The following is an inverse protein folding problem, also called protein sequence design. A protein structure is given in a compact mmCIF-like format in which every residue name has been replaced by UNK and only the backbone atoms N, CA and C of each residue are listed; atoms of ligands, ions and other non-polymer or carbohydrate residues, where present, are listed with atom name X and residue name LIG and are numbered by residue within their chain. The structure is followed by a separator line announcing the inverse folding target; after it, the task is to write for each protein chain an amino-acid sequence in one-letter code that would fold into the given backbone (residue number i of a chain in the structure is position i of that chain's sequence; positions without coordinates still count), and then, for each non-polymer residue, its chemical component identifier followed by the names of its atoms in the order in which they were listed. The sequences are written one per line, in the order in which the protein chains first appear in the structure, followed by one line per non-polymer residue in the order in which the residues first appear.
data_IF_737312228398
#
_entry.id   IF_737312228398
#
_cell.length_a   1.000
_cell.length_b   1.000
_cell.length_c   1.000
_cell.angle_alpha   90.00
_cell.angle_beta   90.00
_cell.angle_gamma   90.00
#
_symmetry.space_group_name_H-M   'P 1'
#
loop_
_entity.id
_entity.type
_entity.pdbx_description
1 polymer ?
#
# COMPACT_ATOMS: atom_id res chain seq x y z
N UNK A 1 -12.08 -1.83 -1.21
CA UNK A 1 -10.74 -1.78 -0.38
C UNK A 1 -11.46 -2.48 0.93
N UNK A 2 -10.86 -3.32 1.52
CA UNK A 2 -10.83 -3.29 3.30
C UNK A 2 -9.50 -3.74 3.74
N UNK A 3 -9.39 -4.51 4.76
CA UNK A 3 -8.00 -4.67 5.38
C UNK A 3 -7.17 -5.70 4.97
N UNK A 4 -7.55 -6.41 3.87
CA UNK A 4 -7.20 -7.60 3.42
C UNK A 4 -5.96 -7.09 2.13
N UNK A 5 -6.86 -5.77 1.54
CA UNK A 5 -5.38 -4.85 0.94
C UNK A 5 -4.35 -3.92 1.51
N UNK A 6 -4.52 -4.06 2.90
CA UNK A 6 -3.57 -3.13 3.32
C UNK A 6 -2.74 -4.65 4.04
N UNK A 7 -3.39 -5.88 4.20
CA UNK A 7 -2.02 -6.95 4.52
C UNK A 7 -1.09 -7.31 3.33
N UNK A 8 -1.86 -7.43 1.89
CA UNK A 8 -1.46 -7.50 0.75
C UNK A 8 -0.28 -6.60 0.57
N UNK A 9 -0.25 -5.19 0.75
CA UNK A 9 0.30 -3.99 0.92
C UNK A 9 1.53 -4.24 1.50
N UNK A 10 1.07 -4.47 2.90
CA UNK A 10 2.08 -4.75 3.89
C UNK A 10 3.12 -5.91 3.92
N UNK A 11 2.67 -7.06 3.08
CA UNK A 11 3.69 -7.99 2.47
C UNK A 11 4.49 -7.54 1.43
N UNK A 12 3.62 -7.18 0.38
CA UNK A 12 4.94 -6.47 -0.60
C UNK A 12 6.26 -5.22 0.02
N UNK A 13 5.87 -4.71 1.03
CA UNK A 13 7.05 -3.98 2.00
C UNK A 13 7.69 -4.98 2.53
N UNK A 14 7.34 -5.83 3.29
CA UNK A 14 7.98 -6.71 3.76
C UNK A 14 9.15 -7.86 2.66
N UNK A 15 8.33 -8.18 1.85
CA UNK A 15 9.27 -8.63 1.29
C UNK A 15 10.34 -8.14 -0.07
N UNK A 16 10.42 -6.73 0.73
CA UNK A 16 10.80 -5.77 -0.57
C UNK A 16 10.46 -5.81 -1.94
N UNK A 17 9.33 -6.46 -2.53
CA UNK A 17 8.73 -6.50 -3.87
C UNK A 17 8.33 -5.22 -4.34
N UNK A 18 8.21 -4.71 -5.44
CA UNK A 18 7.60 -3.56 -5.79
C UNK A 18 6.65 -4.31 -7.09
N UNK A 19 5.19 -3.48 -6.80
CA UNK A 19 4.20 -3.58 -7.78
C UNK A 19 3.43 -2.45 -8.15
N UNK A 20 3.42 -2.01 -9.26
CA UNK A 20 3.17 -0.33 -9.48
C UNK A 20 2.10 0.05 -9.08
N UNK A 21 0.65 -1.57 -8.90
CA UNK A 21 -0.64 -1.25 -7.96
C UNK A 21 -0.21 -1.00 -6.56
N UNK A 22 0.63 -1.15 -5.60
CA UNK A 22 0.70 -1.30 -4.65
C UNK A 22 1.24 0.54 -4.26
N UNK A 23 2.04 1.39 -4.96
CA UNK A 23 2.83 2.41 -5.25
C UNK A 23 1.38 3.36 -5.46
N UNK A 24 0.59 3.79 -4.56
CA UNK A 24 -0.67 4.46 -4.42
C UNK A 24 -0.38 6.36 -4.71
N UNK A 25 0.97 6.42 -4.33
CA UNK A 25 0.95 7.91 -3.64
C UNK A 25 1.83 8.31 -5.11
N UNK A 26 2.35 7.20 -6.19
CA UNK A 26 3.34 7.32 -7.60
C UNK A 26 4.51 7.99 -7.40
N UNK A 27 4.95 7.54 -6.21
CA UNK A 27 6.13 8.02 -5.76
C UNK A 27 7.54 6.78 -6.25
N UNK A 28 7.40 6.05 -6.88
CA UNK A 28 7.99 4.81 -7.30
C UNK A 28 8.66 4.23 -5.96
N UNK A 29 7.65 4.19 -5.16
CA UNK A 29 8.63 3.40 -3.74
C UNK A 29 7.33 2.76 -3.38
N UNK A 30 7.20 1.70 -2.39
CA UNK A 30 6.22 1.22 -2.02
C UNK A 30 6.70 1.03 -0.63
N UNK A 31 5.81 2.12 0.16
CA UNK A 31 6.30 2.58 1.69
C UNK A 31 5.28 2.64 2.66
N UNK A 32 4.88 2.47 4.16
CA UNK A 32 4.27 2.93 4.79
C UNK A 32 3.08 4.21 4.57
N UNK A 33 3.64 5.12 3.14
CA UNK A 33 3.01 6.40 3.14
C UNK A 33 1.68 5.48 2.14
N UNK A 34 2.22 4.65 1.22
CA UNK A 34 0.50 4.00 0.28
C UNK A 34 0.31 3.19 1.37
N UNK A 35 0.22 2.77 2.74
CA UNK A 35 -0.77 2.05 3.60
C UNK A 35 -1.31 3.17 4.12
N UNK A 36 -0.88 4.67 4.57
CA UNK A 36 -1.51 5.59 5.18
C UNK A 36 -2.71 6.16 3.70
N UNK A 37 -2.12 5.93 2.91
CA UNK A 37 -2.99 6.38 1.83
C UNK A 37 -4.27 5.53 1.65
N UNK A 38 -3.92 4.55 1.52
CA UNK A 38 -5.03 2.90 1.34
C UNK A 38 -5.88 3.06 2.58
N UNK A 39 -5.59 3.63 3.98
CA UNK A 39 -6.71 3.54 5.00
C UNK A 39 -7.49 5.00 4.75
N UNK A 40 -6.65 5.92 4.11
CA UNK A 40 -7.49 7.18 4.11
C UNK A 40 -8.62 6.75 3.26
N UNK A 41 -8.33 6.09 2.01
CA UNK A 41 -9.25 5.52 1.15
C UNK A 41 -10.39 5.07 1.87
N UNK A 42 -10.38 3.85 2.82
CA UNK A 42 -11.30 3.05 3.64
C UNK A 42 -12.26 4.04 4.20
N UNK A 43 -11.35 5.42 5.10
CA UNK A 43 -12.22 5.98 5.74
C UNK A 43 -12.91 7.25 5.47
N UNK A 44 -12.98 7.48 4.45
CA UNK A 44 -13.60 8.15 3.63
C UNK A 44 -15.09 7.57 2.92
#
# INVERSE_FOLDING_TARGET
MNILDIIALVNLILNDQYDWIGDINSDELINILDVIQLVNLILS
#
